data_IF_618068063825
#
_entry.id   IF_618068063825
#
_cell.length_a   1.000
_cell.length_b   1.000
_cell.length_c   1.000
_cell.angle_alpha   90.00
_cell.angle_beta   90.00
_cell.angle_gamma   90.00
#
_symmetry.space_group_name_H-M   'P 1'
#
loop_
_entity.id
_entity.type
_entity.pdbx_description
1 polymer ?
#
# COMPACT_ATOMS: atom_id res chain seq x y z
N UNK A 1 -9.76 -5.71 11.17
CA UNK A 1 -10.72 -4.75 11.32
C UNK A 1 -9.31 -3.18 11.79
N UNK A 2 -8.70 -2.24 11.44
CA UNK A 2 -7.96 -1.25 11.75
C UNK A 2 -8.03 -0.24 13.09
N UNK A 3 -9.57 -0.07 12.91
CA UNK A 3 -9.44 1.01 13.55
C UNK A 3 -9.52 0.72 15.05
N UNK A 4 -9.03 -0.04 16.04
CA UNK A 4 -8.56 -0.44 17.19
C UNK A 4 -7.15 -0.44 17.51
N UNK A 5 -6.04 0.19 16.09
CA UNK A 5 -5.13 0.43 16.17
C UNK A 5 -4.92 2.17 15.91
N UNK A 6 -5.67 2.65 16.11
CA UNK A 6 -5.74 4.02 15.80
C UNK A 6 -4.25 4.68 15.55
N UNK A 7 -3.61 4.33 15.90
CA UNK A 7 -1.93 5.19 16.53
C UNK A 7 -0.89 4.12 15.32
N UNK A 8 -1.18 3.18 14.59
CA UNK A 8 -0.84 2.16 13.69
C UNK A 8 -0.31 3.32 12.08
N UNK A 9 1.34 3.22 12.31
CA UNK A 9 2.17 4.30 11.25
C UNK A 9 2.59 3.08 10.25
N UNK A 10 3.42 1.58 10.76
CA UNK A 10 3.86 0.61 10.27
C UNK A 10 2.94 -0.80 10.03
N UNK A 11 2.76 -0.85 8.68
CA UNK A 11 1.83 -2.45 8.51
C UNK A 11 2.46 -3.12 7.51
N UNK A 12 3.25 -4.54 7.40
CA UNK A 12 3.80 -5.33 6.89
C UNK A 12 2.34 -6.54 6.43
N UNK A 13 2.41 -6.77 5.66
CA UNK A 13 1.59 -8.20 5.23
C UNK A 13 1.92 -8.62 4.14
N UNK A 14 3.75 -8.85 4.09
CA UNK A 14 4.56 -9.43 3.63
C UNK A 14 4.19 -10.63 3.54
N UNK A 15 4.30 -11.64 2.04
CA UNK A 15 4.28 -13.10 2.23
C UNK A 15 2.74 -13.51 1.93
N UNK A 16 1.60 -12.78 2.38
CA UNK A 16 0.10 -13.26 3.31
C UNK A 16 -0.73 -13.62 1.89
N UNK A 17 -1.01 -15.16 1.66
CA UNK A 17 -1.90 -15.76 0.61
C UNK A 17 -3.47 -14.66 0.22
N UNK A 18 -3.82 -14.21 1.19
CA UNK A 18 -4.85 -13.40 0.94
C UNK A 18 -4.65 -11.57 0.85
N UNK A 19 -3.67 -11.45 0.79
CA UNK A 19 -2.98 -9.75 0.99
C UNK A 19 -4.80 -8.95 0.13
N UNK A 20 -5.45 -9.36 -1.10
CA UNK A 20 -6.81 -8.71 -1.81
C UNK A 20 -7.56 -8.14 -0.86
N UNK A 21 -7.63 -8.82 -0.08
CA UNK A 21 -9.13 -9.34 0.70
C UNK A 21 -8.79 -8.10 1.77
N UNK A 22 -7.17 -8.09 2.24
CA UNK A 22 -6.71 -7.48 3.08
C UNK A 22 -6.94 -5.78 2.90
N UNK A 23 -6.11 -5.59 1.80
CA UNK A 23 -5.74 -4.47 1.72
C UNK A 23 -7.13 -3.59 1.53
N UNK A 24 -8.33 -4.50 0.95
CA UNK A 24 -9.79 -3.46 1.06
C UNK A 24 -10.22 -3.19 2.12
N UNK A 25 -10.24 -3.85 2.68
CA UNK A 25 -9.96 -3.92 4.34
C UNK A 25 -9.11 -2.73 5.37
N UNK A 26 -8.27 -2.68 4.64
CA UNK A 26 -6.91 -1.41 5.61
C UNK A 26 -7.23 -0.22 4.79
N UNK A 27 -7.51 -0.01 3.92
CA UNK A 27 -7.53 1.52 3.17
C UNK A 27 -8.67 2.15 3.66
N UNK A 28 -10.12 2.18 4.28
CA UNK A 28 -10.76 3.20 4.87
C UNK A 28 -10.11 3.31 6.53
N UNK A 29 -9.43 2.07 7.38
CA UNK A 29 -9.07 2.08 8.66
C UNK A 29 -7.30 3.05 8.60
N UNK A 30 -6.66 2.65 7.12
CA UNK A 30 -5.15 3.09 7.55
C UNK A 30 -4.19 4.08 7.13
N UNK A 31 -5.57 4.90 7.57
CA UNK A 31 -5.24 6.82 7.03
C UNK A 31 -4.28 7.42 7.54
N UNK A 32 -3.75 6.55 8.65
CA UNK A 32 -2.58 6.89 9.33
C UNK A 32 -1.38 6.23 9.28
N UNK A 33 -1.48 5.68 8.27
CA UNK A 33 -0.15 4.61 8.07
C UNK A 33 0.91 5.53 7.13
N UNK A 34 2.25 5.30 7.79
CA UNK A 34 3.21 5.91 6.92
C UNK A 34 3.68 5.13 6.16
N UNK A 35 4.32 3.43 6.59
CA UNK A 35 4.77 2.64 6.03
C UNK A 35 3.65 1.54 5.88
N UNK A 36 3.66 0.83 4.98
CA UNK A 36 3.42 0.18 4.12
C UNK A 36 4.17 -1.00 3.04
N UNK A 37 4.21 -1.99 3.59
CA UNK A 37 4.75 -3.35 2.88
C UNK A 37 3.92 -4.45 2.62
N UNK A 38 3.68 -4.12 1.25
CA UNK A 38 3.05 -5.46 0.78
C UNK A 38 4.04 -6.65 0.08
N UNK A 39 4.88 -6.68 0.07
CA UNK A 39 5.92 -7.88 -1.08
C UNK A 39 5.61 -8.86 -0.94
N UNK A 40 5.75 -9.38 -2.00
CA UNK A 40 5.53 -11.17 -1.94
C UNK A 40 3.91 -11.40 -1.98
N UNK A 41 3.09 -9.99 -1.72
CA UNK A 41 1.36 -10.41 -1.92
C UNK A 41 1.79 -10.29 -3.37
N UNK A 42 0.59 -11.20 -3.99
CA UNK A 42 -0.72 -11.46 -5.46
C UNK A 42 -1.33 -10.47 -5.29
N UNK A 43 -1.17 -9.36 -5.95
CA UNK A 43 -1.92 -8.07 -5.89
C UNK A 43 -2.98 -8.01 -7.29
N UNK A 44 -4.33 -8.22 -7.46
CA UNK A 44 -4.95 -7.06 -8.52
C UNK A 44 -4.78 -6.18 -8.87
N UNK A 45 -4.88 -5.65 -10.36
CA UNK A 45 -4.84 -4.51 -10.67
C UNK A 45 -5.56 -3.18 -10.09
N UNK A 46 -7.15 -3.50 -9.62
CA UNK A 46 -7.81 -3.22 -8.45
C UNK A 46 -7.36 -2.90 -7.26
N UNK A 47 -6.55 -3.76 -7.02
CA UNK A 47 -5.76 -3.22 -5.65
C UNK A 47 -4.79 -2.59 -5.77
N UNK A 48 -3.70 -2.64 -6.62
CA UNK A 48 -3.01 -1.64 -6.74
C UNK A 48 -3.09 -0.62 -7.24
N UNK A 49 -4.64 -0.55 -7.74
CA UNK A 49 -5.14 1.32 -7.50
C UNK A 49 -5.67 2.10 -6.32
N UNK A 50 -6.06 1.22 -5.59
CA UNK A 50 -6.52 1.05 -3.86
C UNK A 50 -5.07 1.94 -3.13
N UNK A 51 -3.73 1.66 -3.92
CA UNK A 51 -2.58 2.63 -3.03
C UNK A 51 -2.46 3.52 -2.67
N UNK A 52 -3.17 4.50 -3.85
CA UNK A 52 -3.21 5.97 -4.28
C UNK A 52 -3.98 6.61 -3.06
N UNK A 53 -4.83 5.60 -2.38
CA UNK A 53 -5.80 6.41 -1.31
C UNK A 53 -4.82 6.74 -0.15
N UNK A 54 -3.75 5.87 0.40
CA UNK A 54 -2.93 6.10 1.45
C UNK A 54 -1.98 7.98 1.11
N UNK A 55 -2.80 8.85 1.31
CA UNK A 55 -2.16 9.97 1.57
C UNK A 55 -1.04 10.49 2.22
N UNK A 56 -0.82 9.69 3.45
CA UNK A 56 0.30 9.64 4.26
C UNK A 56 1.66 8.84 4.00
N UNK A 57 1.45 8.04 3.20
CA UNK A 57 2.60 7.29 2.93
C UNK A 57 4.23 7.90 2.98
N UNK A 58 4.98 7.46 3.46
CA UNK A 58 5.94 8.04 3.00
C UNK A 58 7.39 6.58 2.82
N UNK A 59 7.02 5.60 3.18
CA UNK A 59 7.79 4.29 2.52
C UNK A 59 6.78 3.50 2.02
N UNK A 60 6.73 2.61 1.08
CA UNK A 60 6.09 1.41 0.02
C UNK A 60 6.52 0.78 -0.23
N UNK A 61 6.54 -0.31 -0.18
CA UNK A 61 7.45 -1.88 -0.38
C UNK A 61 6.27 -2.70 -1.46
N UNK A 62 6.28 -2.93 -2.66
CA UNK A 62 5.57 -3.69 -3.47
C UNK A 62 6.13 -4.81 -4.53
N UNK A 63 7.13 -5.87 -3.91
CA UNK A 63 8.51 -6.33 -4.43
C UNK A 63 7.34 -7.26 -5.24
N UNK A 64 7.70 -7.90 -6.39
CA UNK A 64 6.66 -8.80 -7.26
C UNK A 64 5.30 -8.21 -7.54
N UNK A 65 5.33 -6.66 -7.84
CA UNK A 65 4.08 -6.58 -8.04
C UNK A 65 3.78 -6.35 -9.50
N UNK A 66 2.82 -6.57 -10.41
CA UNK A 66 2.64 -6.08 -11.70
C UNK A 66 2.83 -4.22 -11.96
N UNK A 67 3.39 -3.92 -11.83
CA UNK A 67 3.35 -2.25 -12.04
C UNK A 67 3.66 -2.08 -13.29
N UNK A 68 2.50 -0.76 -14.02
CA UNK A 68 2.80 0.06 -15.18
C UNK A 68 3.01 1.33 -14.65
N UNK A 69 3.59 2.29 -15.91
CA UNK A 69 3.99 3.79 -15.94
C UNK A 69 2.88 4.41 -15.48
N UNK A 70 1.62 4.17 -16.17
CA UNK A 70 0.45 4.84 -15.01
C UNK A 70 0.28 4.78 -14.05
N UNK A 71 0.29 3.65 -13.43
CA UNK A 71 0.28 3.40 -11.71
C UNK A 71 1.11 4.30 -11.14
N UNK A 72 2.86 4.14 -11.73
CA UNK A 72 3.74 4.93 -10.87
C UNK A 72 3.34 6.91 -11.53
N UNK A 73 2.88 7.14 -11.84
CA UNK A 73 2.29 8.38 -12.09
C UNK A 73 1.27 9.19 -11.50
N UNK A 74 0.03 8.20 -11.31
CA UNK A 74 -0.69 8.46 -10.21
C UNK A 74 -0.11 8.59 -9.09
N UNK A 75 0.65 7.50 -8.91
CA UNK A 75 1.52 7.44 -7.15
C UNK A 75 2.00 8.82 -7.10
N UNK A 76 2.92 9.25 -7.97
CA UNK A 76 3.71 10.81 -8.04
C UNK A 76 2.77 11.81 -7.61
N UNK A 77 1.31 11.47 -8.62
CA UNK A 77 0.31 12.29 -7.86
C UNK A 77 0.12 12.52 -6.57
N UNK A 78 -0.87 11.58 -5.90
CA UNK A 78 -1.19 11.00 -4.94
C UNK A 78 -0.52 11.07 -3.21
N UNK A 79 0.27 10.35 -4.00
CA UNK A 79 1.25 9.87 -2.51
C UNK A 79 2.68 10.79 -2.17
N UNK A 80 2.33 12.13 -2.49
CA UNK A 80 3.57 12.73 -1.97
C UNK A 80 4.29 13.21 -1.21
N UNK A 81 4.07 12.39 -0.28
CA UNK A 81 5.05 11.94 0.96
C UNK A 81 6.18 10.78 1.32
N UNK A 82 6.31 10.20 -0.12
CA UNK A 82 7.19 8.90 -0.58
C UNK A 82 8.27 9.36 -0.13
N UNK A 83 9.19 8.48 0.31
CA UNK A 83 10.83 8.93 0.51
C UNK A 83 10.95 7.52 0.09
N UNK A 84 10.69 6.14 0.39
CA UNK A 84 11.27 5.28 0.31
C UNK A 84 10.15 4.27 -0.70
N UNK A 85 10.76 4.06 -1.79
CA UNK A 85 10.11 3.56 -2.59
C UNK A 85 10.65 2.18 -3.30
N UNK A 86 10.36 0.76 -2.98
CA UNK A 86 10.98 -0.29 -3.28
C UNK A 86 9.72 -1.31 -4.42
N UNK A 87 10.13 -1.71 -5.45
CA UNK A 87 9.00 -2.18 -6.57
C UNK A 87 9.94 -2.86 -7.57
N UNK A 88 10.79 -3.48 -6.95
CA UNK A 88 11.87 -4.91 -7.86
C UNK A 88 10.93 -5.70 -7.85
#
# INVERSE_FOLDING_TARGET
>A
NLQRFSKLTYLSLRGLPNCNNILKSVINDGQCLTHLSLSRCNLSQENLELIHKFNNLEALQLTRAEIDDNWLRKLIRSCAKIRHLDIS
#
